data_IF_284474972524
#
_entry.id   IF_284474972524
#
_cell.length_a   1.000
_cell.length_b   1.000
_cell.length_c   1.000
_cell.angle_alpha   90.00
_cell.angle_beta   90.00
_cell.angle_gamma   90.00
#
_symmetry.space_group_name_H-M   'P 1'
#
loop_
_entity.id
_entity.type
_entity.pdbx_description
1 polymer ?
#
# COMPACT_ATOMS: atom_id res chain seq x y z
N UNK A 1 25.29 19.79 11.12
CA UNK A 1 24.21 19.62 9.85
C UNK A 1 23.57 18.28 10.01
N UNK A 2 22.60 18.41 10.95
CA UNK A 2 21.83 16.67 10.98
C UNK A 2 20.59 16.71 11.02
N UNK A 3 19.56 17.82 10.62
CA UNK A 3 17.66 18.30 10.59
C UNK A 3 17.54 17.40 9.43
N UNK A 4 17.70 17.40 8.64
CA UNK A 4 16.50 16.87 7.17
C UNK A 4 16.06 15.21 6.78
N UNK A 5 17.34 14.65 7.00
CA UNK A 5 17.17 13.28 7.03
C UNK A 5 16.42 12.86 8.29
N UNK A 6 16.73 12.85 9.52
CA UNK A 6 15.79 12.52 10.27
C UNK A 6 14.49 12.96 10.46
N UNK A 7 13.98 14.18 9.62
CA UNK A 7 12.36 14.88 9.95
C UNK A 7 12.18 13.90 8.40
N UNK A 8 12.69 13.45 7.69
CA UNK A 8 12.13 12.78 6.62
C UNK A 8 12.05 11.19 6.74
N UNK A 9 12.57 10.83 7.97
CA UNK A 9 12.68 9.15 8.35
C UNK A 9 11.22 9.22 9.27
N UNK A 10 10.98 10.48 10.37
CA UNK A 10 9.63 10.67 10.93
C UNK A 10 8.66 10.71 10.38
N UNK A 11 8.66 11.10 9.20
CA UNK A 11 7.42 11.31 8.32
C UNK A 11 7.20 10.07 7.74
N UNK A 12 8.01 9.08 7.23
CA UNK A 12 8.14 8.07 6.42
C UNK A 12 7.81 6.86 7.76
N UNK A 13 7.84 7.07 9.35
CA UNK A 13 7.57 6.17 10.40
C UNK A 13 5.96 6.24 10.73
N UNK A 14 5.07 7.53 10.19
CA UNK A 14 3.96 8.01 10.76
C UNK A 14 3.45 7.82 9.87
N UNK A 15 3.81 7.88 8.51
CA UNK A 15 3.13 7.55 7.29
C UNK A 15 2.86 5.73 7.56
N UNK A 16 3.52 4.84 7.88
CA UNK A 16 3.86 3.47 8.03
C UNK A 16 2.99 3.47 9.13
N UNK A 17 2.93 3.85 10.24
CA UNK A 17 2.06 3.78 11.65
C UNK A 17 0.46 3.56 10.78
N UNK A 18 0.13 5.04 10.33
CA UNK A 18 -1.19 5.61 9.37
C UNK A 18 -1.79 4.17 8.30
N UNK A 19 -0.84 3.68 7.46
CA UNK A 19 -0.90 2.65 7.02
C UNK A 19 -1.05 1.26 7.35
N UNK A 20 -0.47 1.13 8.48
CA UNK A 20 -0.57 -0.02 9.13
C UNK A 20 -2.28 -0.38 9.40
N UNK A 21 -2.70 0.58 10.46
CA UNK A 21 -3.80 1.09 11.06
C UNK A 21 -5.04 0.64 9.80
N UNK A 22 -4.36 1.57 8.70
CA UNK A 22 -5.36 1.45 6.88
C UNK A 22 -5.49 -0.44 6.76
N UNK A 23 -4.76 -0.68 6.73
CA UNK A 23 -3.99 -2.16 6.07
C UNK A 23 -5.29 -3.16 7.34
N UNK A 24 -5.17 -3.05 8.60
CA UNK A 24 -5.94 -3.43 9.67
C UNK A 24 -7.49 -3.52 9.00
N UNK A 25 -7.80 -2.32 8.66
CA UNK A 25 -9.56 -1.85 8.73
C UNK A 25 -9.75 -2.73 6.97
N UNK A 26 -8.79 -2.17 6.25
CA UNK A 26 -8.87 -2.53 4.75
C UNK A 26 -9.12 -4.40 4.83
N UNK A 27 -8.18 -4.81 5.92
CA UNK A 27 -8.47 -6.26 5.93
C UNK A 27 -9.42 -7.40 6.69
N UNK A 28 -10.55 -6.46 7.73
CA UNK A 28 -11.48 -6.45 8.16
C UNK A 28 -12.84 -6.41 7.07
N UNK A 29 -12.33 -5.34 6.35
CA UNK A 29 -13.61 -4.83 5.63
C UNK A 29 -13.57 -5.81 4.03
N UNK A 30 -12.88 -6.21 3.23
CA UNK A 30 -12.06 -7.24 2.39
C UNK A 30 -12.61 -8.63 2.49
N UNK A 31 -12.12 -8.86 3.97
CA UNK A 31 -12.13 -10.21 4.34
C UNK A 31 -13.15 -10.63 5.26
N UNK A 32 -13.32 -10.16 6.46
CA UNK A 32 -13.99 -10.70 7.43
C UNK A 32 -15.92 -9.79 6.82
N UNK A 33 -15.88 -8.52 6.60
CA UNK A 33 -17.41 -7.82 6.07
C UNK A 33 -17.60 -8.06 5.09
N UNK A 34 -17.31 -8.08 4.17
CA UNK A 34 -17.42 -8.54 2.23
C UNK A 34 -18.41 -9.25 2.22
N UNK A 35 -17.84 -10.65 3.43
CA UNK A 35 -17.98 -12.47 3.00
C UNK A 35 -19.98 -11.89 3.56
N UNK A 36 -19.77 -11.47 4.59
CA UNK A 36 -21.52 -11.41 4.66
C UNK A 36 -22.57 -11.19 3.66
N UNK A 37 -22.15 -9.91 3.18
CA UNK A 37 -22.56 -9.20 1.89
C UNK A 37 -22.68 -10.27 1.16
N UNK A 38 -21.92 -10.63 0.50
CA UNK A 38 -21.88 -12.07 -0.71
C UNK A 38 -22.69 -13.25 -0.04
N UNK A 39 -22.55 -13.63 0.56
CA UNK A 39 -23.50 -14.82 1.30
C UNK A 39 -24.92 -14.25 1.16
N UNK A 40 -25.41 -13.25 1.87
CA UNK A 40 -26.75 -12.79 1.64
C UNK A 40 -27.06 -12.43 0.19
N UNK A 41 -26.34 -11.88 -0.93
CA UNK A 41 -26.48 -11.69 -2.29
C UNK A 41 -26.95 -13.33 -3.04
N UNK A 42 -26.37 -14.13 -2.25
CA UNK A 42 -26.22 -15.34 -2.79
C UNK A 42 -27.37 -16.42 -2.53
N UNK A 43 -28.05 -16.26 -0.87
CA UNK A 43 -29.29 -16.42 -0.15
C UNK A 43 -30.34 -15.84 -0.68
N UNK A 44 -30.35 -14.56 -1.53
CA UNK A 44 -31.60 -13.77 -1.51
C UNK A 44 -32.44 -14.44 -2.80
N UNK A 45 -33.61 -14.31 -2.28
CA UNK A 45 -34.71 -14.86 -3.35
C UNK A 45 -34.99 -13.90 -4.32
N UNK A 46 -35.68 -14.35 -5.16
CA UNK A 46 -35.34 -13.64 -6.60
C UNK A 46 -36.02 -12.42 -7.00
N UNK A 47 -37.08 -12.07 -5.50
CA UNK A 47 -37.79 -10.79 -5.92
C UNK A 47 -36.91 -9.47 -5.03
N UNK A 48 -35.78 -10.02 -4.21
CA UNK A 48 -34.99 -9.07 -3.91
C UNK A 48 -32.97 -9.12 -3.89
N UNK A 49 -32.89 -10.22 -4.79
CA UNK A 49 -31.94 -10.50 -5.49
C UNK A 49 -31.18 -9.34 -6.16
N UNK A 50 -31.95 -8.31 -6.85
CA UNK A 50 -31.28 -7.29 -7.25
C UNK A 50 -30.80 -5.93 -6.02
N UNK A 51 -31.00 -6.19 -5.22
CA UNK A 51 -31.62 -5.32 -4.03
C UNK A 51 -29.63 -5.70 -3.29
N UNK A 52 -29.93 -6.94 -2.97
CA UNK A 52 -28.88 -7.67 -2.20
C UNK A 52 -27.58 -7.77 -3.03
N UNK A 53 -27.91 -7.84 -4.49
CA UNK A 53 -26.59 -7.42 -5.41
C UNK A 53 -25.93 -5.63 -5.41
N UNK A 54 -26.72 -5.08 -5.13
CA UNK A 54 -26.35 -3.60 -5.01
C UNK A 54 -25.92 -3.27 -4.07
N UNK A 55 -26.37 -3.71 -2.64
CA UNK A 55 -25.64 -3.75 -1.51
C UNK A 55 -23.90 -4.64 -1.61
N UNK A 56 -23.89 -5.26 -2.31
CA UNK A 56 -22.95 -6.20 -2.27
C UNK A 56 -21.47 -5.89 -2.93
N UNK A 57 -22.32 -4.82 -4.23
CA UNK A 57 -21.30 -4.03 -4.86
C UNK A 57 -21.02 -2.47 -4.27
N UNK A 58 -22.01 -2.17 -3.17
CA UNK A 58 -21.16 -0.88 -2.59
C UNK A 58 -20.42 -1.24 -1.41
N UNK A 59 -20.43 -2.55 -1.22
CA UNK A 59 -19.41 -3.23 -0.05
C UNK A 59 -17.74 -3.02 -0.68
N UNK A 60 -18.26 -3.46 -2.07
CA UNK A 60 -17.28 -3.88 -2.54
C UNK A 60 -16.20 -2.52 -2.89
N UNK A 61 -16.96 -1.48 -3.21
CA UNK A 61 -16.61 -0.05 -3.87
C UNK A 61 -16.12 0.58 -2.31
N UNK A 62 -16.73 0.32 -1.20
CA UNK A 62 -15.86 0.60 -0.08
C UNK A 62 -14.71 0.45 -0.20
N UNK A 63 -14.40 -1.10 -0.24
CA UNK A 63 -13.39 -1.67 0.06
C UNK A 63 -12.29 -1.31 -1.11
N UNK A 64 -12.60 -1.06 -2.53
CA UNK A 64 -11.88 -0.33 -3.81
C UNK A 64 -10.65 1.33 -3.04
N UNK A 65 -11.94 2.24 -2.29
CA UNK A 65 -11.58 3.17 -1.66
C UNK A 65 -10.45 2.81 -0.73
N UNK A 66 -10.87 1.80 0.29
CA UNK A 66 -9.62 2.18 1.04
C UNK A 66 -8.50 0.85 0.66
N UNK A 67 -8.55 0.42 -0.54
CA UNK A 67 -7.18 -0.52 -0.84
C UNK A 67 -6.50 0.93 -2.19
N UNK A 68 -7.33 1.84 -2.41
CA UNK A 68 -6.70 2.81 -3.18
C UNK A 68 -5.61 3.65 -2.43
N UNK A 69 -6.72 4.09 -1.20
CA UNK A 69 -5.76 4.51 -0.08
C UNK A 69 -4.60 3.63 0.76
N UNK A 70 -4.61 2.73 0.56
CA UNK A 70 -3.68 1.81 1.13
C UNK A 70 -2.35 1.70 0.29
N UNK A 71 -2.72 1.65 -0.90
CA UNK A 71 -1.56 1.81 -2.50
C UNK A 71 -0.81 3.50 -2.70
N UNK A 72 -1.59 4.25 -2.29
CA UNK A 72 -1.01 5.91 -2.07
C UNK A 72 -0.63 6.08 -0.68
N UNK A 73 -1.07 5.76 0.48
CA UNK A 73 0.04 6.20 1.52
C UNK A 73 0.54 5.17 1.92
N UNK A 74 0.44 3.58 1.90
CA UNK A 74 1.43 2.53 2.22
C UNK A 74 2.12 2.24 0.88
N UNK A 75 2.05 2.29 -0.14
CA UNK A 75 2.73 1.98 -1.14
C UNK A 75 3.55 2.79 -1.59
N UNK A 76 2.84 3.97 -1.88
CA UNK A 76 3.07 5.35 -2.34
C UNK A 76 3.70 5.80 -1.41
N UNK A 77 3.61 6.79 -0.76
CA UNK A 77 3.83 7.84 -0.04
C UNK A 77 5.16 7.65 1.31
N UNK A 78 4.78 6.52 1.67
CA UNK A 78 5.90 5.87 2.83
C UNK A 78 7.13 5.25 2.51
N UNK A 79 7.19 4.67 1.00
CA UNK A 79 8.38 4.04 0.29
C UNK A 79 9.09 5.03 -0.58
N UNK A 80 8.54 6.20 -1.02
CA UNK A 80 8.63 7.28 -1.56
C UNK A 80 9.53 7.99 -0.72
N UNK A 81 8.76 8.33 0.82
CA UNK A 81 10.04 9.10 1.94
C UNK A 81 11.28 8.66 2.22
N UNK A 82 10.88 6.60 2.57
CA UNK A 82 11.98 5.76 2.80
C UNK A 82 13.32 6.44 1.74
N UNK A 83 12.64 5.82 0.34
CA UNK A 83 13.68 5.83 -1.10
C UNK A 83 14.54 7.68 -0.71
N UNK A 84 13.32 8.48 -0.67
CA UNK A 84 14.32 9.68 -0.78
C UNK A 84 15.42 9.91 0.53
N UNK A 85 14.83 9.56 1.90
CA UNK A 85 15.76 9.73 3.29
C UNK A 85 17.19 8.82 2.80
N UNK A 86 16.94 7.23 1.80
CA UNK A 86 18.57 6.80 1.81
C UNK A 86 19.16 7.31 0.59
N UNK A 87 18.43 8.15 -0.60
CA UNK A 87 19.16 8.95 -1.13
C UNK A 87 20.42 9.84 -0.87
N UNK A 88 19.65 10.59 0.40
CA UNK A 88 21.11 11.41 1.31
C UNK A 88 21.47 10.60 2.42
N UNK A 89 21.55 9.58 2.23
CA UNK A 89 22.15 8.81 3.20
C UNK A 89 23.35 8.39 2.79
N UNK A 90 25.11 8.85 3.53
CA UNK A 90 26.24 8.36 3.32
C UNK A 90 26.22 7.14 3.72
N UNK A 91 24.97 6.24 4.24
CA UNK A 91 25.53 4.89 4.68
C UNK A 91 24.84 3.95 3.59
N UNK A 92 24.24 4.21 2.71
CA UNK A 92 23.47 3.16 1.90
C UNK A 92 24.39 3.41 0.08
N UNK A 93 23.98 3.02 -0.50
CA UNK A 93 24.39 2.96 -2.30
C UNK A 93 23.25 3.63 -2.74
N UNK A 94 23.40 5.06 -3.31
CA UNK A 94 22.06 6.07 -3.49
C UNK A 94 21.15 5.32 -4.59
N UNK A 95 21.48 3.99 -5.40
CA UNK A 95 20.64 3.62 -5.96
C UNK A 95 19.48 2.40 -5.77
N UNK A 96 19.83 2.29 -4.18
CA UNK A 96 18.87 1.90 -2.83
C UNK A 96 17.68 3.02 -2.90
N UNK A 97 17.84 4.24 -2.85
CA UNK A 97 16.87 5.01 -2.50
C UNK A 97 15.99 5.31 -3.90
N UNK A 98 16.48 5.19 -4.85
CA UNK A 98 15.68 5.20 -6.14
C UNK A 98 15.01 4.36 -6.13
N UNK A 99 15.04 3.12 -6.22
CA UNK A 99 14.56 1.61 -6.32
C UNK A 99 13.15 1.84 -5.72
N UNK A 100 13.29 2.78 -4.37
CA UNK A 100 11.89 2.98 -3.36
C UNK A 100 11.32 3.72 -4.17
N UNK A 101 12.11 5.05 -4.40
CA UNK A 101 11.05 6.18 -4.82
C UNK A 101 10.36 6.36 -5.91
N UNK A 102 10.61 5.77 -6.97
CA UNK A 102 10.36 5.49 -8.82
C UNK A 102 9.06 4.72 -8.25
N UNK A 103 9.14 3.49 -7.65
CA UNK A 103 8.00 2.70 -7.74
C UNK A 103 6.87 3.41 -6.55
N UNK A 104 7.41 4.01 -5.44
CA UNK A 104 6.34 4.80 -4.57
C UNK A 104 6.08 5.82 -5.32
N UNK A 105 5.95 6.72 -6.01
CA UNK A 105 5.55 7.84 -7.46
C UNK A 105 4.60 7.59 -8.01
N UNK A 106 4.91 6.02 -8.46
CA UNK A 106 3.96 5.29 -9.49
C UNK A 106 3.39 4.82 -8.56
N UNK A 107 3.02 3.91 -7.45
CA UNK A 107 1.91 3.30 -6.71
C UNK A 107 1.15 4.55 -6.57
N UNK A 108 1.61 5.77 -5.79
CA UNK A 108 0.67 7.21 -5.76
C UNK A 108 -0.57 7.49 -6.96
N UNK A 109 0.29 7.25 -8.32
CA UNK A 109 -0.43 7.36 -9.28
C UNK A 109 -1.37 6.47 -9.86
N UNK A 110 -0.87 4.85 -9.45
CA UNK A 110 -2.30 3.94 -9.40
C UNK A 110 -2.92 3.59 -8.33
N UNK A 111 -2.46 4.50 -7.28
CA UNK A 111 -3.85 4.47 -6.01
C UNK A 111 -4.41 5.68 -6.54
N UNK A 112 -4.43 6.55 -6.92
CA UNK A 112 -5.36 7.52 -7.50
C UNK A 112 -6.10 7.42 -8.46
N UNK A 113 -5.14 6.76 -9.41
CA UNK A 113 -6.34 6.26 -11.00
C UNK A 113 -7.28 5.10 -10.26
N UNK A 114 -6.87 4.45 -9.65
CA UNK A 114 -7.87 3.53 -8.91
C UNK A 114 -9.04 4.11 -8.22
N UNK A 115 -8.83 5.10 -6.91
CA UNK A 115 -9.64 5.92 -6.47
C UNK A 115 -10.72 6.90 -7.57
N UNK A 116 -10.42 7.62 -8.96
CA UNK A 116 -10.98 7.84 -9.65
C UNK A 116 -11.83 6.67 -10.43
N UNK A 117 -11.50 5.60 -11.09
CA UNK A 117 -11.89 5.35 -11.65
C UNK A 117 -12.61 3.85 -11.84
N UNK A 118 -11.77 3.58 -10.18
CA UNK A 118 -12.57 2.00 -9.98
C UNK A 118 -11.13 1.05 -9.85
N UNK A 119 -11.47 -0.36 -10.30
CA UNK A 119 -10.30 -1.24 -10.18
C UNK A 119 -9.91 -1.41 -11.99
N UNK A 120 -9.33 -1.94 -12.39
CA UNK A 120 -8.64 -1.91 -13.78
C UNK A 120 -7.77 -3.53 -13.58
N UNK A 121 -7.93 -4.08 -14.16
CA UNK A 121 -7.61 -5.41 -14.67
C UNK A 121 -5.80 -5.06 -14.92
N UNK A 122 -5.45 -4.13 -16.17
CA UNK A 122 -4.47 -3.31 -16.27
C UNK A 122 -3.66 -2.42 -15.32
N UNK A 123 -4.25 -1.67 -14.23
CA UNK A 123 -3.38 -0.81 -13.16
C UNK A 123 -2.99 -1.04 -12.27
N UNK A 124 -4.40 -2.03 -11.94
CA UNK A 124 -4.66 -2.59 -10.33
C UNK A 124 -3.96 -4.14 -10.28
N UNK A 125 -4.60 -4.74 -11.36
CA UNK A 125 -3.86 -6.61 -11.31
C UNK A 125 -2.28 -6.38 -11.47
N UNK A 126 -2.18 -5.79 -12.78
CA UNK A 126 -1.09 -6.42 -13.56
C UNK A 126 0.27 -4.89 -13.07
N UNK A 127 0.13 -3.54 -13.31
CA UNK A 127 0.88 -2.68 -12.82
C UNK A 127 1.35 -2.54 -11.68
N UNK A 128 0.38 -2.66 -10.27
CA UNK A 128 0.20 -2.48 -9.23
C UNK A 128 0.89 -3.84 -8.58
N UNK A 129 0.60 -4.91 -8.86
CA UNK A 129 1.52 -6.09 -8.60
C UNK A 129 3.23 -6.00 -8.63
N UNK A 130 3.31 -5.56 -9.64
CA UNK A 130 4.62 -5.59 -10.66
C UNK A 130 5.23 -4.98 -9.74
N UNK A 131 5.05 -3.47 -9.56
CA UNK A 131 5.51 -1.97 -8.36
C UNK A 131 5.18 -3.18 -6.98
N UNK A 132 4.43 -3.12 -6.46
CA UNK A 132 3.89 -3.92 -5.23
C UNK A 132 5.36 -5.22 -5.01
N UNK A 133 5.41 -5.89 -5.96
CA UNK A 133 6.64 -6.77 -6.02
C UNK A 133 7.94 -6.28 -5.87
N UNK A 134 8.08 -5.22 -6.56
CA UNK A 134 9.41 -4.62 -6.45
C UNK A 134 9.41 -4.03 -5.13
N UNK A 135 8.74 -3.01 -4.19
CA UNK A 135 9.19 -2.79 -2.74
C UNK A 135 8.99 -3.44 -1.80
N UNK A 136 8.47 -4.50 -2.33
CA UNK A 136 8.57 -5.59 -1.02
C UNK A 136 9.86 -6.38 -1.00
N UNK A 137 10.39 -6.53 -2.15
CA UNK A 137 11.83 -7.38 -2.28
C UNK A 137 12.74 -6.48 -1.76
N UNK A 138 12.58 -5.10 -2.05
CA UNK A 138 12.93 -4.02 -1.50
C UNK A 138 13.45 -3.76 -0.43
N UNK A 139 12.55 -3.58 0.89
CA UNK A 139 11.88 -4.04 2.12
C UNK A 139 12.66 -5.49 2.31
N UNK A 140 12.44 -6.35 1.94
CA UNK A 140 13.28 -7.62 2.22
C UNK A 140 15.54 -7.18 2.00
N UNK A 141 15.46 -6.56 1.25
CA UNK A 141 16.81 -6.42 0.91
C UNK A 141 17.42 -5.32 2.13
N UNK A 142 16.78 -4.26 2.24
CA UNK A 142 17.28 -3.25 2.99
C UNK A 142 16.90 -3.78 4.72
N UNK A 143 16.56 -4.26 4.71
CA UNK A 143 16.13 -4.80 6.05
C UNK A 143 17.63 -6.29 6.45
N UNK A 144 17.07 -7.57 5.47
CA UNK A 144 18.96 -7.89 5.71
C UNK A 144 20.03 -6.95 5.55
N UNK A 145 20.50 -6.12 4.92
CA UNK A 145 21.51 -5.10 4.54
C UNK A 145 21.71 -4.26 6.29
N UNK A 146 20.42 -4.12 6.70
CA UNK A 146 20.44 -2.90 8.32
C UNK A 146 20.83 -4.06 8.90
N UNK A 147 20.12 -5.20 9.29
CA UNK A 147 20.35 -6.54 10.02
C UNK A 147 21.85 -7.27 10.31
N UNK A 148 22.13 -6.89 8.58
CA UNK A 148 23.78 -7.54 8.87
C UNK A 148 24.94 -6.48 9.16
N UNK A 149 24.41 -5.06 9.45
CA UNK A 149 25.09 -4.10 9.61
C UNK A 149 24.76 -3.88 11.66
N UNK A 150 23.78 -3.63 11.72
CA UNK A 150 23.82 -3.83 13.24
C UNK A 150 24.74 -5.21 13.74
N UNK A 151 24.67 -6.19 13.71
CA UNK A 151 25.29 -7.19 14.21
C UNK A 151 26.78 -7.26 13.98
N UNK A 152 27.24 -6.33 13.09
CA UNK A 152 28.80 -6.03 13.09
C UNK A 152 29.48 -4.96 14.11
N UNK A 153 28.11 -3.99 14.67
CA UNK A 153 28.48 -2.99 15.91
C UNK A 153 28.45 -3.78 17.19
N UNK A 154 28.06 -4.59 17.36
CA UNK A 154 27.96 -5.40 18.70
C UNK A 154 29.29 -6.38 18.35
#
# INVERSE_FOLDING_TARGET
MGGRPQVRVKVAEYALFASAGLGVVLFAVDRISSKFFHDAFVAAPAGESVIALRVSELMEQIDVGLFSMLIIVFFGFTFASYGAALIQSDSFHMAYGWIALVPGIVAIGIGVYQAIGGLSTVITTYAFAGVASVLNLWVIVIGVNMWRRSGKVA
#
